data_IF_245359610299
#
_entry.id   IF_245359610299
#
_cell.length_a   1.000
_cell.length_b   1.000
_cell.length_c   1.000
_cell.angle_alpha   90.00
_cell.angle_beta   90.00
_cell.angle_gamma   90.00
#
_symmetry.space_group_name_H-M   'P 1'
#
loop_
_entity.id
_entity.type
_entity.pdbx_description
1 polymer ?
#
# COMPACT_ATOMS: atom_id res chain seq x y z
N UNK A 1 -30.42 -2.88 -2.45
CA UNK A 1 -28.98 -1.70 -1.95
C UNK A 1 -27.86 -2.19 -2.83
N UNK A 2 -27.44 -0.71 -2.90
CA UNK A 2 -26.04 -0.71 -3.12
C UNK A 2 -24.99 -0.56 -2.45
N UNK A 3 -23.69 -1.21 -2.99
CA UNK A 3 -22.59 -1.24 -2.25
C UNK A 3 -21.37 -0.05 -2.68
N UNK A 4 -21.05 0.25 -2.36
CA UNK A 4 -19.30 1.38 -2.74
C UNK A 4 -18.20 0.93 -1.91
N UNK A 5 -16.95 0.50 -2.95
CA UNK A 5 -15.74 0.92 -1.96
C UNK A 5 -15.28 1.73 -1.73
N UNK A 6 -14.42 2.51 -0.35
CA UNK A 6 -14.31 3.80 -1.02
C UNK A 6 -12.89 3.84 0.06
N UNK A 7 -12.30 2.72 0.72
CA UNK A 7 -11.16 3.02 1.20
C UNK A 7 -10.51 1.15 1.76
N UNK A 8 -9.16 0.79 1.28
CA UNK A 8 -9.09 -0.08 2.12
C UNK A 8 -7.67 -0.12 3.20
N UNK A 9 -8.43 -0.54 4.85
CA UNK A 9 -7.50 -0.14 5.85
C UNK A 9 -6.60 -1.37 5.74
N UNK A 10 -4.82 -1.05 6.13
CA UNK A 10 -4.58 -1.76 6.76
C UNK A 10 -3.92 -1.45 8.11
N UNK A 11 -3.77 -2.97 8.55
CA UNK A 11 -3.65 -2.51 10.05
C UNK A 11 -1.81 -2.85 10.52
N UNK A 12 -1.53 -2.16 10.94
CA UNK A 12 0.24 -1.32 10.84
C UNK A 12 0.75 -1.31 12.34
N UNK A 13 2.04 -1.96 12.37
CA UNK A 13 2.61 -1.68 13.83
C UNK A 13 2.96 -0.06 14.21
N UNK A 14 3.58 0.23 12.64
CA UNK A 14 4.24 1.48 12.59
C UNK A 14 3.54 2.40 11.81
N UNK A 15 2.57 3.67 11.79
CA UNK A 15 2.02 4.41 11.18
C UNK A 15 2.90 5.64 10.18
N UNK A 16 3.61 5.98 10.76
CA UNK A 16 4.40 7.03 10.48
C UNK A 16 5.53 6.45 9.33
N UNK A 17 5.99 5.08 9.66
CA UNK A 17 7.10 4.17 8.95
C UNK A 17 6.19 3.90 7.25
N UNK A 18 5.04 3.20 7.79
CA UNK A 18 4.69 3.05 6.23
C UNK A 18 4.00 4.23 5.83
N UNK A 19 3.41 5.54 6.14
CA UNK A 19 3.10 6.59 5.92
C UNK A 19 4.52 6.93 4.98
N UNK A 20 5.35 7.32 5.03
CA UNK A 20 6.63 7.54 4.38
C UNK A 20 7.11 6.49 3.30
N UNK A 21 6.43 5.36 3.57
CA UNK A 21 6.86 4.97 2.30
C UNK A 21 5.74 5.05 1.21
N UNK A 22 4.43 4.85 1.82
CA UNK A 22 3.18 4.95 0.66
C UNK A 22 3.55 6.69 0.05
N UNK A 23 3.90 7.89 1.24
CA UNK A 23 4.15 8.94 0.49
C UNK A 23 5.62 8.45 -1.28
N UNK A 24 6.94 8.07 -0.04
CA UNK A 24 7.63 8.34 -1.60
C UNK A 24 6.95 7.20 -2.87
N UNK A 25 6.04 6.61 -2.91
CA UNK A 25 5.33 5.98 -3.99
C UNK A 25 4.59 6.57 -4.24
N UNK A 26 4.20 7.44 -4.13
CA UNK A 26 3.71 9.09 -4.53
C UNK A 26 2.35 9.38 -3.95
N UNK A 27 1.83 8.58 -3.05
CA UNK A 27 0.53 8.85 -2.16
C UNK A 27 0.45 10.45 -1.64
N UNK A 28 -0.83 10.72 -1.22
CA UNK A 28 -0.46 12.08 -0.07
C UNK A 28 -1.53 11.91 0.79
N UNK A 29 -1.22 12.70 1.82
CA UNK A 29 -2.05 12.68 3.31
C UNK A 29 -3.34 13.64 2.74
N UNK A 30 -4.12 12.73 3.38
CA UNK A 30 -5.99 13.32 3.76
C UNK A 30 -5.92 13.90 4.89
N UNK A 31 -5.39 13.07 5.92
CA UNK A 31 -5.75 13.28 7.39
C UNK A 31 -4.75 12.55 7.97
N UNK A 32 -4.54 12.89 9.20
CA UNK A 32 -3.71 12.42 10.41
C UNK A 32 -4.48 12.71 11.57
N UNK A 33 -5.15 11.46 12.29
CA UNK A 33 -5.83 11.34 13.45
C UNK A 33 -6.33 10.50 14.57
N UNK A 34 -6.94 10.33 15.46
CA UNK A 34 -7.07 9.13 16.48
C UNK A 34 -8.75 8.80 16.64
N UNK A 35 -8.63 8.01 16.04
CA UNK A 35 -10.52 7.95 15.97
C UNK A 35 -10.97 6.46 16.44
N UNK A 36 -11.97 6.22 17.13
CA UNK A 36 -13.10 5.22 17.38
C UNK A 36 -12.57 5.24 19.04
N UNK A 37 -13.43 4.25 20.03
CA UNK A 37 -13.64 4.06 21.05
C UNK A 37 -13.16 2.64 21.69
N UNK A 38 -13.03 2.88 22.81
CA UNK A 38 -12.35 1.33 23.66
C UNK A 38 -11.70 0.56 22.75
N UNK A 39 -11.99 -0.38 22.38
CA UNK A 39 -10.96 -1.40 22.15
C UNK A 39 -10.41 -1.11 20.35
N UNK A 40 -11.22 -0.22 19.85
CA UNK A 40 -11.02 0.27 18.67
C UNK A 40 -10.77 1.22 17.93
N UNK A 41 -10.21 2.11 19.22
CA UNK A 41 -9.02 3.50 19.19
C UNK A 41 -7.86 3.29 18.52
N UNK A 42 -7.92 4.06 17.04
CA UNK A 42 -6.74 4.00 16.42
C UNK A 42 -6.34 5.37 16.00
N UNK A 43 -4.79 5.14 16.07
CA UNK A 43 -4.46 6.26 14.86
C UNK A 43 -4.31 5.65 13.70
N UNK A 44 -4.39 7.06 12.77
CA UNK A 44 -4.74 6.90 11.34
C UNK A 44 -3.60 7.59 10.69
N UNK A 45 -3.63 7.43 9.65
CA UNK A 45 -2.84 8.35 8.45
C UNK A 45 -3.44 7.70 7.11
N UNK A 46 -4.53 8.90 6.79
CA UNK A 46 -5.52 8.28 5.24
C UNK A 46 -4.62 8.69 4.29
N UNK A 47 -4.33 7.98 3.36
CA UNK A 47 -3.70 8.88 2.13
C UNK A 47 -4.56 8.10 0.51
N UNK A 48 -4.15 9.08 -0.34
CA UNK A 48 -4.67 8.67 -1.87
C UNK A 48 -3.93 9.11 -2.86
N UNK A 49 -3.91 9.20 -4.32
CA UNK A 49 -3.39 9.33 -5.09
C UNK A 49 -3.22 11.07 -5.07
N UNK A 50 -4.54 11.69 -4.84
CA UNK A 50 -5.04 13.00 -5.28
C UNK A 50 -5.16 14.15 -3.99
N UNK A 51 -4.73 12.98 -2.58
CA UNK A 51 -4.85 14.03 -1.47
C UNK A 51 -6.38 13.99 -0.76
N UNK A 52 -6.95 13.76 -1.83
CA UNK A 52 -8.47 13.91 -1.22
C UNK A 52 -9.46 12.93 -1.58
N UNK A 53 -10.60 12.97 -1.58
CA UNK A 53 -11.74 11.93 -1.69
C UNK A 53 -11.87 11.33 -2.75
N UNK A 54 -11.32 12.09 -4.52
CA UNK A 54 -12.08 11.97 -5.41
C UNK A 54 -10.87 10.24 -6.09
N UNK A 55 -9.90 9.75 -5.61
CA UNK A 55 -9.87 8.67 -5.62
C UNK A 55 -9.40 7.73 -4.43
N UNK A 56 -9.06 6.04 -4.67
CA UNK A 56 -8.77 5.15 -3.92
C UNK A 56 -8.46 5.70 -2.70
N UNK A 57 -8.47 5.34 -0.92
CA UNK A 57 -8.10 5.87 -0.02
C UNK A 57 -7.53 4.66 0.26
N UNK A 58 -6.27 4.69 0.95
CA UNK A 58 -5.47 4.09 1.53
C UNK A 58 -5.28 4.24 2.84
N UNK A 59 -5.80 3.52 3.87
CA UNK A 59 -6.22 3.61 5.64
C UNK A 59 -5.14 3.23 6.45
N UNK A 60 -3.73 3.93 6.84
CA UNK A 60 -2.80 3.26 7.37
C UNK A 60 -3.62 3.18 9.14
N UNK A 61 -3.32 2.06 9.70
CA UNK A 61 -4.21 2.18 11.26
C UNK A 61 -3.53 1.16 12.21
N UNK A 62 -3.55 1.87 12.99
CA UNK A 62 -2.81 1.28 14.51
C UNK A 62 -3.58 0.91 15.81
N UNK A 63 -4.14 -0.26 16.01
CA UNK A 63 -4.87 0.14 17.13
C UNK A 63 -4.07 0.51 18.45
N UNK A 64 -4.34 0.89 19.34
CA UNK A 64 -3.55 1.74 20.55
C UNK A 64 -3.87 0.74 21.43
N UNK A 65 -5.15 0.04 21.57
CA UNK A 65 -5.00 -0.85 23.31
C UNK A 65 -5.59 -1.81 22.40
N UNK A 66 -5.04 -2.26 21.43
CA UNK A 66 -4.86 -4.46 21.15
C UNK A 66 -3.26 -4.18 20.45
N UNK A 67 -2.87 -5.90 20.73
CA UNK A 67 -1.63 -6.19 20.07
C UNK A 67 -1.89 -6.31 18.67
N UNK A 68 -1.15 -5.86 17.87
CA UNK A 68 -0.74 -5.82 16.66
C UNK A 68 -0.98 -7.19 15.42
N UNK A 69 -1.03 -7.20 14.93
CA UNK A 69 -1.86 -8.53 13.93
C UNK A 69 -0.20 -9.31 13.71
N UNK A 70 0.08 -10.42 13.58
CA UNK A 70 1.04 -11.04 13.38
C UNK A 70 1.65 -10.36 11.64
N UNK A 71 3.03 -10.44 11.51
CA UNK A 71 3.29 -10.23 9.89
C UNK A 71 2.44 -11.01 9.06
N UNK A 72 1.91 -10.30 7.67
CA UNK A 72 1.68 -11.33 6.57
C UNK A 72 2.50 -12.36 6.70
N UNK A 73 2.12 -13.27 6.11
CA UNK A 73 3.09 -14.74 5.31
C UNK A 73 2.66 -14.71 3.56
N UNK A 74 3.65 -14.56 2.88
CA UNK A 74 3.35 -15.03 1.26
C UNK A 74 2.36 -16.32 1.14
N UNK A 75 0.89 -16.32 0.40
CA UNK A 75 0.77 -15.18 -0.46
C UNK A 75 0.03 -14.32 0.46
N UNK A 76 0.01 -14.15 1.76
CA UNK A 76 -1.43 -13.58 2.37
C UNK A 76 -2.80 -13.73 1.98
N UNK A 77 -3.64 -12.45 2.53
CA UNK A 77 -5.18 -12.44 2.54
C UNK A 77 -5.17 -11.59 1.09
N UNK A 78 -4.64 -10.46 0.87
CA UNK A 78 -4.78 -9.01 0.24
C UNK A 78 -3.63 -8.66 -0.20
N UNK A 79 -3.61 -8.43 -1.25
CA UNK A 79 -3.20 -7.84 -2.02
C UNK A 79 -3.22 -6.20 -2.75
N UNK A 80 -2.15 -5.08 -2.40
CA UNK A 80 -2.74 -4.06 -3.19
C UNK A 80 -2.02 -4.18 -4.86
N UNK A 81 -2.78 -3.44 -5.59
CA UNK A 81 -2.96 -3.41 -6.97
C UNK A 81 -2.66 -1.67 -7.42
N UNK A 82 -1.02 -1.78 -7.96
CA UNK A 82 -1.40 -0.27 -8.24
C UNK A 82 -0.76 -0.05 -9.66
N UNK A 83 -1.19 0.41 -10.23
CA UNK A 83 -0.70 1.18 -11.87
C UNK A 83 0.34 2.26 -11.59
N UNK A 84 1.82 2.23 -11.78
CA UNK A 84 3.16 2.80 -12.48
C UNK A 84 3.43 3.21 -13.87
N UNK A 85 4.29 4.43 -14.28
CA UNK A 85 4.64 4.26 -15.55
C UNK A 85 5.44 3.91 -15.76
N UNK A 86 6.37 3.20 -14.61
CA UNK A 86 7.96 2.56 -14.90
C UNK A 86 7.83 1.58 -13.51
N UNK A 87 7.84 0.80 -14.16
CA UNK A 87 7.69 -0.94 -12.88
C UNK A 87 9.19 -0.79 -12.21
N UNK A 88 10.14 -0.54 -12.97
CA UNK A 88 11.04 -0.57 -12.72
C UNK A 88 11.96 -0.05 -11.68
N UNK A 89 11.52 1.05 -12.20
CA UNK A 89 11.51 2.73 -10.97
C UNK A 89 10.93 2.76 -9.70
N UNK A 90 9.57 2.26 -10.02
CA UNK A 90 9.19 1.66 -8.33
C UNK A 90 9.76 0.66 -7.80
N UNK A 91 10.18 -0.17 -8.02
CA UNK A 91 10.68 -0.85 -7.76
C UNK A 91 12.07 -0.60 -6.83
N UNK A 92 12.19 0.23 -7.17
CA UNK A 92 13.94 0.54 -7.22
C UNK A 92 13.10 1.63 -6.15
N UNK A 93 12.18 2.64 -5.85
CA UNK A 93 11.73 3.27 -5.08
C UNK A 93 11.26 2.41 -3.64
N UNK A 94 10.68 1.07 -3.94
CA UNK A 94 10.17 0.28 -2.87
C UNK A 94 11.21 0.17 -1.92
N UNK A 95 12.76 -0.41 -2.52
CA UNK A 95 13.38 -0.71 -1.88
C UNK A 95 13.76 0.54 -1.08
N UNK A 96 14.15 1.60 -1.79
CA UNK A 96 14.93 2.51 -1.60
C UNK A 96 14.11 3.30 0.50
N UNK A 97 13.04 2.98 0.43
CA UNK A 97 11.57 3.22 1.23
C UNK A 97 11.38 2.68 2.31
N UNK A 98 12.04 1.39 2.33
CA UNK A 98 12.14 0.44 3.27
C UNK A 98 11.32 -0.90 2.85
N UNK A 99 11.03 -1.15 1.87
CA UNK A 99 9.90 -2.35 1.07
C UNK A 99 10.95 -3.41 1.15
N UNK A 100 10.67 -4.41 0.08
CA UNK A 100 11.14 -5.43 -0.64
C UNK A 100 10.55 -5.84 -1.93
N UNK A 101 11.74 -6.34 -2.52
CA UNK A 101 10.77 -6.86 -3.87
C UNK A 101 10.66 -8.17 -3.69
N UNK A 102 9.56 -9.10 -4.12
CA UNK A 102 9.53 -10.06 -3.60
C UNK A 102 8.90 -11.01 -4.99
N UNK A 103 8.89 -10.05 -5.96
CA UNK A 103 9.17 -10.58 -7.40
C UNK A 103 9.75 -9.76 -8.61
N UNK A 104 10.72 -9.66 -9.22
CA UNK A 104 10.97 -8.30 -10.42
C UNK A 104 10.03 -8.11 -11.10
N UNK A 105 10.24 -7.00 -12.05
CA UNK A 105 9.73 -6.83 -13.08
C UNK A 105 9.69 -8.36 -14.22
N UNK A 106 8.36 -8.43 -14.93
CA UNK A 106 8.56 -9.34 -15.95
C UNK A 106 7.22 -9.14 -16.75
N UNK A 107 8.04 -8.95 -18.31
CA UNK A 107 6.67 -8.90 -19.17
C UNK A 107 5.32 -9.33 -19.53
N UNK A 108 4.52 -9.37 -19.49
CA UNK A 108 3.22 -9.92 -19.55
C UNK A 108 2.71 -9.68 -21.02
N UNK A 109 3.24 -10.21 -22.14
CA UNK A 109 2.62 -9.58 -23.46
C UNK A 109 1.26 -9.86 -23.62
N UNK A 110 0.71 -11.09 -23.24
CA UNK A 110 -1.04 -11.60 -23.19
C UNK A 110 -1.58 -10.55 -22.31
N UNK A 111 -1.01 -9.73 -21.51
CA UNK A 111 -1.73 -8.92 -20.35
C UNK A 111 -1.14 -7.46 -21.20
N UNK A 112 -0.35 -7.16 -21.77
CA UNK A 112 0.23 -5.96 -22.38
C UNK A 112 0.70 -5.08 -21.48
N UNK A 113 0.88 -5.48 -19.97
CA UNK A 113 1.70 -5.05 -19.19
C UNK A 113 3.06 -5.70 -18.44
N UNK A 114 3.55 -4.78 -17.85
CA UNK A 114 5.20 -5.32 -16.97
C UNK A 114 4.57 -5.04 -15.75
N UNK A 115 4.99 -6.07 -14.69
CA UNK A 115 4.58 -6.44 -13.37
C UNK A 115 5.78 -7.17 -12.86
N UNK A 116 5.01 -7.04 -11.22
CA UNK A 116 6.11 -7.10 -10.13
C UNK A 116 5.49 -7.39 -8.90
N UNK A 117 5.98 -7.68 -7.84
CA UNK A 117 5.41 -7.97 -6.47
C UNK A 117 6.05 -7.63 -6.00
N UNK A 118 5.48 -6.95 -4.84
CA UNK A 118 6.89 -6.05 -3.72
C UNK A 118 6.37 -5.98 -2.36
N UNK A 119 6.69 -5.92 -1.07
CA UNK A 119 5.62 -5.63 0.00
C UNK A 119 6.38 -4.09 0.70
N UNK A 120 5.76 -3.90 1.40
CA UNK A 120 5.75 -2.69 2.16
C UNK A 120 6.73 -3.08 3.65
N UNK A 121 7.32 -2.01 4.43
CA UNK A 121 8.05 -2.09 5.25
C UNK A 121 7.12 -3.16 6.43
N UNK A 122 5.86 -3.47 6.83
CA UNK A 122 5.61 -4.56 7.66
C UNK A 122 5.15 -5.74 6.87
N UNK A 123 5.53 -5.97 5.17
CA UNK A 123 5.23 -7.01 4.52
C UNK A 123 4.02 -7.44 4.16
N UNK A 124 2.91 -5.91 4.03
CA UNK A 124 1.79 -6.23 3.25
C UNK A 124 2.38 -6.27 1.71
N UNK A 125 1.91 -7.24 0.79
CA UNK A 125 2.09 -7.09 -0.61
C UNK A 125 1.76 -6.35 -1.67
N UNK A 126 2.15 -6.18 -2.62
CA UNK A 126 2.14 -5.68 -3.34
C UNK A 126 1.94 -5.64 -5.11
N UNK A 127 1.43 -5.99 -5.50
CA UNK A 127 1.22 -5.96 -7.19
C UNK A 127 1.81 -4.62 -7.62
N UNK A 128 2.98 -4.55 -8.88
CA UNK A 128 3.01 -3.45 -9.27
C UNK A 128 2.50 -3.87 -11.18
N UNK A 129 1.88 -2.72 -11.66
CA UNK A 129 1.65 -2.73 -12.85
C UNK A 129 1.70 -1.38 -13.75
N UNK A 130 2.28 -1.68 -14.98
CA UNK A 130 3.07 -0.42 -15.85
C UNK A 130 3.31 -1.46 -17.65
N UNK A 131 3.76 -0.27 -17.96
CA UNK A 131 4.04 -0.70 -19.56
C UNK A 131 5.35 -1.59 -19.80
N UNK A 132 4.81 -2.68 -20.54
CA UNK A 132 6.19 -3.40 -20.94
C UNK A 132 7.59 -2.68 -20.92
N UNK A 133 8.53 -3.69 -21.18
CA UNK A 133 9.71 -2.91 -21.09
C UNK A 133 10.52 -2.44 -20.10
N UNK A 134 12.05 -3.00 -19.90
CA UNK A 134 12.73 -2.67 -18.74
C UNK A 134 12.57 -0.72 -19.02
N UNK A 135 13.20 -0.31 -17.53
CA UNK A 135 13.28 1.13 -17.82
C UNK A 135 14.99 1.08 -17.93
#
# INVERSE_FOLDING_TARGET
MSIAFIATKLVVRDVEASERFYLALGLKVMTRNVGGEAEVRQQQSWLSETGDRSSHILILSRFLDLPPPPPPVYPGEIWLAVSVSDVDAALRTVEEAGGSIVRSGQDRPEHDVRAAIASDPEGHFIEIVGPMGPS
#
